data_IF_082683134479
#
_entry.id   IF_082683134479
#
_cell.length_a   1.000
_cell.length_b   1.000
_cell.length_c   1.000
_cell.angle_alpha   90.00
_cell.angle_beta   90.00
_cell.angle_gamma   90.00
#
_symmetry.space_group_name_H-M   'P 1'
#
loop_
_entity.id
_entity.type
_entity.pdbx_description
1 polymer ?
#
# COMPACT_ATOMS: atom_id res chain seq x y z
N UNK A 1 -6.66 -20.50 -4.35
CA UNK A 1 -7.01 -18.93 -3.71
C UNK A 1 -7.88 -19.28 -2.93
N UNK A 2 -8.90 -20.20 -2.76
CA UNK A 2 -9.93 -20.70 -1.38
C UNK A 2 -8.73 -21.60 -0.85
N UNK A 3 -7.98 -21.83 -0.45
CA UNK A 3 -7.24 -22.78 0.33
C UNK A 3 -6.08 -21.75 0.95
N UNK A 4 -5.96 -20.73 0.18
CA UNK A 4 -4.96 -19.26 1.17
C UNK A 4 -6.20 -18.71 1.62
N UNK A 5 -7.35 -18.12 1.65
CA UNK A 5 -8.54 -17.50 2.11
C UNK A 5 -8.92 -18.43 3.58
N UNK A 6 -9.12 -19.77 3.32
CA UNK A 6 -9.44 -20.30 4.37
C UNK A 6 -8.04 -20.56 5.27
N UNK A 7 -6.93 -20.31 5.21
CA UNK A 7 -6.00 -19.84 6.21
C UNK A 7 -5.69 -18.69 6.61
N UNK A 8 -6.75 -17.36 6.49
CA UNK A 8 -6.82 -16.08 6.45
C UNK A 8 -5.28 -15.23 5.63
N UNK A 9 -4.59 -16.08 4.81
CA UNK A 9 -3.46 -15.32 4.04
C UNK A 9 -3.94 -14.66 3.15
N UNK A 10 -5.14 -14.60 2.67
CA UNK A 10 -5.58 -13.50 1.49
C UNK A 10 -6.70 -13.33 1.86
N UNK A 11 -7.29 -12.06 1.72
CA UNK A 11 -8.97 -11.58 2.20
C UNK A 11 -9.77 -11.53 0.61
N UNK A 12 -9.04 -11.42 -0.52
CA UNK A 12 -9.99 -10.87 -1.97
C UNK A 12 -9.39 -11.98 -2.81
N UNK A 13 -9.79 -11.84 -4.01
CA UNK A 13 -9.41 -12.58 -5.13
C UNK A 13 -8.06 -11.85 -6.04
N UNK A 14 -7.63 -10.60 -5.48
CA UNK A 14 -6.65 -9.64 -5.98
C UNK A 14 -5.42 -10.94 -5.73
N UNK A 15 -4.29 -10.01 -6.17
CA UNK A 15 -3.16 -10.25 -5.82
C UNK A 15 -2.37 -10.60 -4.86
N UNK A 16 -2.27 -11.88 -4.26
CA UNK A 16 -1.63 -12.07 -2.85
C UNK A 16 -0.75 -10.83 -2.08
N UNK A 17 -0.06 -10.10 -3.26
CA UNK A 17 0.29 -8.96 -2.83
C UNK A 17 -0.32 -7.83 -1.90
N UNK A 18 -1.18 -7.82 -2.52
CA UNK A 18 -2.20 -6.59 -1.66
C UNK A 18 -2.91 -7.07 -0.37
N UNK A 19 -3.64 -8.45 -0.16
CA UNK A 19 -3.57 -8.54 0.98
C UNK A 19 -2.66 -8.76 2.29
N UNK A 20 -1.32 -9.32 1.72
CA UNK A 20 -0.45 -9.29 2.75
C UNK A 20 0.22 -7.79 2.80
N UNK A 21 0.12 -7.05 2.22
CA UNK A 21 0.52 -5.86 2.98
C UNK A 21 -0.29 -5.16 3.71
N UNK A 22 -1.93 -5.11 3.54
CA UNK A 22 -2.77 -4.94 4.63
C UNK A 22 -2.48 -6.09 5.82
N UNK A 23 -2.27 -6.71 5.94
CA UNK A 23 -1.75 -8.01 7.15
C UNK A 23 -0.83 -7.43 7.71
N UNK A 24 0.56 -7.38 6.86
CA UNK A 24 2.00 -6.44 7.48
C UNK A 24 1.54 -4.89 8.05
N UNK A 25 0.82 -4.29 8.03
CA UNK A 25 0.90 -2.80 7.78
C UNK A 25 -0.26 -2.85 9.08
N UNK A 26 -0.76 -3.64 9.12
CA UNK A 26 -1.77 -3.71 10.28
C UNK A 26 -1.27 -4.53 11.42
N UNK A 27 -0.11 -5.66 11.62
CA UNK A 27 0.42 -6.08 12.63
C UNK A 27 1.80 -5.08 12.93
N UNK A 28 2.07 -4.27 12.15
CA UNK A 28 3.57 -3.58 12.78
C UNK A 28 2.44 -2.14 13.61
N UNK A 29 1.35 -1.72 12.99
CA UNK A 29 0.78 -0.72 13.51
C UNK A 29 -0.15 -0.34 14.39
N UNK A 30 -0.66 -1.81 14.25
CA UNK A 30 -2.33 -2.14 15.32
C UNK A 30 -3.62 -1.38 14.67
N UNK A 31 -2.97 -1.26 13.34
CA UNK A 31 -4.23 -0.87 12.29
C UNK A 31 -5.69 -2.11 12.16
N UNK A 32 -6.74 -0.66 12.12
CA UNK A 32 -7.91 -1.72 11.75
C UNK A 32 -8.20 -1.92 10.60
N UNK A 33 -7.94 -3.39 9.77
CA UNK A 33 -8.62 -3.23 8.25
C UNK A 33 -9.99 -2.59 8.37
N UNK A 34 -10.18 -2.07 7.15
CA UNK A 34 -11.68 -1.67 6.64
C UNK A 34 -11.93 -2.52 5.57
N UNK A 35 -13.47 -3.12 5.86
CA UNK A 35 -13.81 -4.22 5.32
C UNK A 35 -14.92 -4.07 4.30
N UNK A 36 -15.37 -2.73 4.15
CA UNK A 36 -16.07 -2.25 2.94
C UNK A 36 -15.38 -1.16 1.47
N UNK A 37 -15.19 -2.15 0.75
CA UNK A 37 -14.16 -1.51 -0.63
C UNK A 37 -14.94 0.06 -1.11
N UNK A 38 -16.21 0.46 -0.60
CA UNK A 38 -16.55 1.63 -0.65
C UNK A 38 -16.22 2.85 0.27
N UNK A 39 -15.46 2.94 1.28
CA UNK A 39 -14.78 3.67 2.14
C UNK A 39 -13.97 4.42 1.49
N UNK A 40 -12.94 3.64 0.77
CA UNK A 40 -11.96 4.65 -0.12
C UNK A 40 -10.69 4.89 0.58
N UNK A 41 -10.30 3.95 1.26
CA UNK A 41 -9.47 3.75 2.14
C UNK A 41 -9.05 2.07 2.69
N UNK A 42 -8.31 1.42 2.99
CA UNK A 42 -7.79 0.08 3.52
C UNK A 42 -7.78 -0.03 4.83
N UNK A 43 -7.23 0.95 5.32
CA UNK A 43 -7.41 0.86 7.11
C UNK A 43 -7.60 2.27 8.03
N UNK A 44 -7.67 1.72 9.14
CA UNK A 44 -7.34 3.09 10.13
C UNK A 44 -6.40 3.18 11.40
N UNK A 45 -6.03 3.84 12.23
CA UNK A 45 -5.31 3.88 13.33
C UNK A 45 -6.70 4.05 14.22
N UNK A 46 -5.93 4.04 15.53
CA UNK A 46 -7.00 4.28 16.75
C UNK A 46 -7.60 5.94 16.99
N UNK A 47 -6.57 6.61 16.10
CA UNK A 47 -7.43 8.32 15.97
C UNK A 47 -8.33 8.46 14.77
N UNK A 48 -8.36 7.41 14.52
CA UNK A 48 -9.32 7.73 13.16
C UNK A 48 -8.40 8.08 11.74
N UNK A 49 -7.18 7.85 11.80
CA UNK A 49 -6.31 8.41 10.82
C UNK A 49 -6.74 7.51 9.12
N UNK A 50 -6.85 7.79 8.08
CA UNK A 50 -7.31 6.56 6.87
C UNK A 50 -6.25 6.42 6.33
N UNK A 51 -5.74 5.45 6.04
CA UNK A 51 -4.63 4.63 5.11
C UNK A 51 -5.17 3.75 4.36
N UNK A 52 -4.36 4.48 2.51
CA UNK A 52 -5.12 3.34 1.59
C UNK A 52 -3.33 2.71 1.38
N UNK A 53 -3.69 1.51 1.29
CA UNK A 53 -2.23 0.44 1.60
C UNK A 53 -2.38 0.08 -0.49
N UNK A 54 -0.75 0.40 -0.75
CA UNK A 54 -0.89 -0.47 -2.11
C UNK A 54 0.66 -0.89 -2.26
N UNK A 55 0.68 -2.38 -2.58
CA UNK A 55 1.92 -3.01 -3.09
C UNK A 55 2.57 -2.97 -4.24
N UNK A 56 3.59 -3.60 -4.28
CA UNK A 56 3.76 -3.78 -5.81
C UNK A 56 5.06 -4.85 -5.23
N UNK A 57 5.28 -6.00 -6.26
CA UNK A 57 6.16 -7.13 -6.32
C UNK A 57 7.35 -7.15 -7.13
N UNK A 58 8.67 -6.72 -7.14
CA UNK A 58 9.45 -6.59 -8.22
C UNK A 58 10.10 -8.04 -8.64
N UNK A 59 10.15 -8.13 -10.00
CA UNK A 59 10.45 -9.57 -10.44
C UNK A 59 11.64 -8.90 -11.59
N UNK A 60 12.52 -9.75 -11.62
CA UNK A 60 13.33 -9.84 -13.09
C UNK A 60 13.03 -9.36 -14.88
N UNK A 61 11.54 -9.95 -14.58
CA UNK A 61 10.84 -9.51 -15.83
C UNK A 61 10.20 -8.66 -15.70
N UNK A 62 9.76 -8.19 -14.56
CA UNK A 62 9.45 -6.78 -14.18
C UNK A 62 9.62 -5.91 -12.87
N UNK A 63 11.01 -4.91 -13.05
CA UNK A 63 11.35 -3.99 -12.27
C UNK A 63 10.25 -2.66 -11.89
N UNK A 64 9.26 -2.65 -12.50
CA UNK A 64 8.54 -0.88 -12.33
C UNK A 64 7.58 -0.49 -10.90
N UNK A 65 8.27 -0.31 -10.63
CA UNK A 65 8.09 0.48 -9.01
C UNK A 65 6.56 1.06 -9.55
N UNK A 66 5.67 1.27 -9.90
CA UNK A 66 4.77 1.54 -10.48
C UNK A 66 3.21 0.52 -9.27
N UNK A 67 2.60 1.19 -8.30
CA UNK A 67 1.52 1.04 -7.68
C UNK A 67 0.39 0.14 -8.67
N UNK A 68 -0.72 -0.24 -8.27
CA UNK A 68 -1.67 0.05 -8.83
C UNK A 68 -2.74 1.22 -8.63
N UNK A 69 -3.32 1.27 -9.66
CA UNK A 69 -3.96 2.46 -9.82
C UNK A 69 -5.18 3.31 -8.63
N UNK A 70 -4.91 4.29 -8.18
CA UNK A 70 -5.81 5.14 -7.41
C UNK A 70 -6.76 5.88 -7.73
N UNK A 71 -8.03 5.80 -7.83
CA UNK A 71 -9.19 6.31 -8.11
C UNK A 71 -9.48 7.90 -7.14
N UNK A 72 -10.34 8.55 -7.73
CA UNK A 72 -10.84 9.36 -6.95
C UNK A 72 -10.05 10.22 -6.00
N UNK A 73 -8.58 10.16 -6.73
CA UNK A 73 -7.80 10.68 -5.85
C UNK A 73 -8.03 12.06 -5.02
N UNK A 74 -8.22 13.28 -5.87
CA UNK A 74 -8.30 14.63 -5.61
C UNK A 74 -9.99 14.75 -4.19
N UNK A 75 -10.32 13.43 -4.21
CA UNK A 75 -11.69 13.47 -3.08
C UNK A 75 -11.04 12.95 -1.66
N UNK A 76 -9.55 12.88 -1.35
CA UNK A 76 -9.09 13.04 -0.25
C UNK A 76 -9.71 12.17 0.91
N UNK A 77 -10.24 10.77 0.33
CA UNK A 77 -10.42 9.64 0.87
C UNK A 77 -9.86 9.10 2.10
N UNK A 78 -8.61 9.18 1.85
CA UNK A 78 -7.36 9.16 3.11
C UNK A 78 -6.56 9.59 2.98
N UNK A 79 -5.89 9.79 4.65
CA UNK A 79 -5.23 10.86 4.87
C UNK A 79 -3.71 10.28 4.78
N UNK A 80 -3.35 9.41 4.65
CA UNK A 80 -2.01 8.72 3.94
C UNK A 80 -1.84 7.27 3.02
N UNK A 81 -0.78 8.09 2.04
CA UNK A 81 -0.90 6.38 1.27
C UNK A 81 0.05 5.51 2.43
N UNK A 82 -0.01 4.48 2.48
CA UNK A 82 1.21 3.49 3.13
C UNK A 82 1.59 2.70 1.96
N UNK A 83 2.64 2.65 1.67
CA UNK A 83 3.21 1.74 0.20
C UNK A 83 4.49 0.97 0.58
N UNK A 84 4.24 -0.32 -0.18
CA UNK A 84 5.11 -1.39 0.19
C UNK A 84 5.86 -1.96 -1.26
N UNK A 85 6.98 -1.95 -1.34
CA UNK A 85 7.85 -2.86 -2.46
C UNK A 85 8.28 -4.22 -1.82
N UNK A 86 7.72 -5.11 -2.31
CA UNK A 86 8.31 -6.39 -2.10
C UNK A 86 9.36 -6.71 -3.44
N UNK A 87 10.20 -8.04 -3.26
CA UNK A 87 11.39 -8.37 -4.03
C UNK A 87 10.27 -9.77 -3.86
N UNK A 88 11.26 -10.30 -5.70
CA UNK A 88 10.68 -11.57 -5.80
C UNK A 88 10.07 -12.66 -5.25
N UNK A 89 11.04 -12.67 -3.99
CA UNK A 89 10.40 -13.78 -2.94
C UNK A 89 9.47 -13.52 -1.66
N UNK A 90 8.34 -12.40 -1.92
CA UNK A 90 8.06 -11.42 -1.16
C UNK A 90 8.68 -11.02 -0.03
N UNK A 91 9.67 -10.41 -0.01
CA UNK A 91 10.31 -10.12 1.24
C UNK A 91 10.42 -8.64 1.21
N UNK A 92 10.23 -7.99 2.18
CA UNK A 92 10.03 -6.35 2.11
C UNK A 92 10.92 -5.97 1.97
N UNK A 93 11.16 -4.86 0.74
CA UNK A 93 12.42 -4.28 0.12
C UNK A 93 12.28 -3.26 0.80
N UNK A 94 11.15 -2.18 0.61
CA UNK A 94 11.21 -0.73 1.12
C UNK A 94 9.51 -0.74 1.48
N UNK A 95 9.50 -0.07 2.40
CA UNK A 95 7.93 0.38 2.79
C UNK A 95 8.28 1.79 2.99
N UNK A 96 6.86 2.63 2.92
CA UNK A 96 6.70 3.92 3.54
C UNK A 96 5.24 4.64 3.46
N UNK A 97 5.05 5.35 4.35
CA UNK A 97 4.28 6.22 4.35
C UNK A 97 4.14 7.53 3.71
N UNK A 98 3.43 7.88 3.18
CA UNK A 98 3.40 9.07 2.52
C UNK A 98 2.22 9.62 3.44
N UNK A 99 1.91 11.46 3.18
CA UNK A 99 0.90 12.41 2.97
C UNK A 99 -0.01 12.17 1.94
N UNK A 100 -1.48 12.04 2.02
CA UNK A 100 -2.04 13.05 1.01
C UNK A 100 -1.76 14.19 0.34
N UNK A 101 -1.23 15.27 1.04
CA UNK A 101 -0.88 16.27 0.66
C UNK A 101 0.32 16.10 -0.30
N UNK A 102 0.56 16.66 -1.87
CA UNK A 102 1.55 16.97 -2.38
C UNK A 102 1.22 15.43 -3.41
N UNK A 103 0.71 14.11 -2.80
CA UNK A 103 0.92 13.01 -3.55
C UNK A 103 0.37 13.12 -4.82
N UNK A 104 -0.66 14.44 -5.26
CA UNK A 104 -1.44 14.32 -6.50
C UNK A 104 -0.43 14.79 -7.50
N UNK A 105 0.49 15.98 -7.46
CA UNK A 105 1.64 16.00 -7.91
C UNK A 105 2.82 15.41 -8.31
N UNK A 106 2.63 13.95 -7.96
CA UNK A 106 3.23 12.83 -7.77
C UNK A 106 2.80 11.85 -8.71
N UNK A 107 1.87 11.73 -8.52
CA UNK A 107 0.69 10.89 -9.83
C UNK A 107 0.51 11.12 -11.05
N UNK A 108 1.12 10.19 -12.04
CA UNK A 108 -0.04 10.40 -13.53
C UNK A 108 -1.01 10.45 -13.41
N UNK A 109 -1.89 11.39 -14.02
CA UNK A 109 -3.44 10.97 -14.35
C UNK A 109 -3.46 10.24 -15.73
N UNK A 110 -4.55 9.23 -15.44
CA UNK A 110 -4.92 8.76 -16.85
C UNK A 110 -6.02 8.93 -17.25
N UNK A 111 -6.32 9.80 -18.42
CA UNK A 111 -7.65 9.76 -18.67
C UNK A 111 -8.46 8.54 -19.63
N UNK A 112 -7.83 7.58 -19.51
CA UNK A 112 -8.40 5.77 -20.20
C UNK A 112 -8.79 5.38 -18.81
N UNK A 113 -8.35 4.91 -17.74
CA UNK A 113 -8.61 4.47 -16.61
C UNK A 113 -9.15 5.21 -15.83
N UNK A 114 -9.61 6.78 -16.04
CA UNK A 114 -10.22 7.76 -15.23
C UNK A 114 -9.71 7.13 -13.96
N UNK A 115 -7.91 7.47 -13.77
CA UNK A 115 -6.74 6.92 -12.72
C UNK A 115 -5.68 7.26 -12.30
N UNK A 116 -5.16 7.28 -11.29
CA UNK A 116 -4.00 7.77 -10.95
C UNK A 116 -2.80 6.95 -10.53
N UNK A 117 -1.85 7.07 -11.05
CA UNK A 117 -0.78 6.34 -11.04
C UNK A 117 0.52 6.66 -10.43
N UNK A 118 0.72 6.26 -9.62
CA UNK A 118 2.35 6.26 -8.35
C UNK A 118 3.16 5.51 -8.87
N UNK A 119 4.31 5.81 -9.36
CA UNK A 119 5.68 5.04 -9.61
C UNK A 119 6.10 5.51 -8.20
N UNK A 120 7.02 3.86 -7.29
CA UNK A 120 7.06 4.80 -6.09
C UNK A 120 8.89 4.38 -6.20
N UNK A 121 9.22 5.46 -7.09
CA UNK A 121 10.72 5.77 -7.25
C UNK A 121 11.38 6.70 -5.42
N UNK A 122 12.49 7.01 -5.78
CA UNK A 122 13.53 7.16 -4.88
C UNK A 122 13.02 8.65 -3.85
N UNK A 123 13.02 9.64 -4.67
CA UNK A 123 12.36 10.59 -4.56
C UNK A 123 10.91 11.02 -4.02
N UNK A 124 10.39 9.80 -3.86
CA UNK A 124 9.13 9.86 -2.50
C UNK A 124 9.62 9.76 -1.49
N UNK A 125 10.45 9.12 -1.09
CA UNK A 125 11.21 9.55 0.50
C UNK A 125 11.92 10.70 0.53
N UNK A 126 12.17 11.37 -0.21
CA UNK A 126 11.90 13.12 0.16
C UNK A 126 11.25 14.20 0.20
N UNK A 127 9.60 13.55 0.23
CA UNK A 127 8.46 14.01 0.47
C UNK A 127 8.40 14.60 2.01
N UNK A 128 8.54 16.29 1.90
CA UNK A 128 7.72 16.60 3.41
C UNK A 128 6.93 15.40 4.20
N UNK A 129 7.16 14.94 4.81
CA UNK A 129 6.29 13.84 5.78
C UNK A 129 6.06 12.91 5.31
N UNK A 130 7.18 12.09 4.45
CA UNK A 130 6.99 10.94 4.40
C UNK A 130 7.51 10.42 5.14
N UNK A 131 7.30 8.95 5.67
CA UNK A 131 8.46 8.12 7.02
C UNK A 131 8.54 7.07 6.09
N UNK A 132 9.67 7.13 5.79
CA UNK A 132 10.68 5.50 5.94
C UNK A 132 9.96 4.52 6.97
N UNK A 133 9.49 3.63 6.71
CA UNK A 133 8.62 2.82 7.55
C UNK A 133 9.48 0.87 7.33
N UNK A 134 10.15 0.73 6.38
CA UNK A 134 10.54 -0.66 5.73
C UNK A 134 11.07 -1.08 7.37
N UNK A 135 11.73 -0.80 8.18
CA UNK A 135 12.55 -2.03 9.45
C UNK A 135 11.35 -2.37 10.15
N UNK A 136 10.06 -1.18 10.69
CA UNK A 136 8.62 -2.36 11.26
C UNK A 136 8.31 -2.60 10.17
N UNK A 137 7.77 -3.11 9.32
CA UNK A 137 7.72 -3.69 8.34
C UNK A 137 8.15 -5.37 7.99
N UNK A 138 9.43 -5.11 7.88
CA UNK A 138 10.10 -5.80 8.29
C UNK A 138 10.21 -6.78 9.35
N UNK A 139 10.09 -6.10 10.42
CA UNK A 139 9.57 -7.18 12.29
C UNK A 139 8.68 -7.63 12.14
N UNK A 140 7.50 -6.58 11.58
CA UNK A 140 6.21 -7.45 11.49
C UNK A 140 6.10 -8.87 10.47
N UNK A 141 6.74 -8.61 9.40
CA UNK A 141 7.27 -10.07 8.59
C UNK A 141 7.39 -11.08 9.57
N UNK A 142 8.65 -10.72 10.04
CA UNK A 142 9.27 -11.73 11.28
C UNK A 142 8.43 -12.05 12.05
N UNK A 143 7.36 -11.82 12.40
CA UNK A 143 6.83 -12.23 13.96
C UNK A 143 5.20 -13.01 12.96
N UNK A 144 5.16 -13.01 11.35
CA UNK A 144 4.39 -14.00 10.94
C UNK A 144 4.87 -14.93 10.64
#
# INVERSE_FOLDING_TARGET
>A
MEELRRREVVRTSNSPVGDYAELLFSTAFGWALETSSAAGHDATDKDGVRYQIKSRRLTAHNGSRQLSFMRRLPEKKFDYLAALLFDARYQVKRAIILPHEGLEGRCTFSAHSNAWRLRLEENCWDMQGARDVTDEIRSAAEAI
#
